data_IF_780768841122
#
_entry.id   IF_780768841122
#
_cell.length_a   1.000
_cell.length_b   1.000
_cell.length_c   1.000
_cell.angle_alpha   90.00
_cell.angle_beta   90.00
_cell.angle_gamma   90.00
#
_symmetry.space_group_name_H-M   'P 1'
#
loop_
_entity.id
_entity.type
_entity.pdbx_description
1 polymer ?
#
# COMPACT_ATOMS: atom_id res chain seq x y z
N UNK A 1 17.36 8.52 -21.90
CA UNK A 1 16.89 7.10 -21.53
C UNK A 1 17.61 7.31 -19.76
N UNK A 2 16.47 7.16 -19.08
CA UNK A 2 16.63 6.52 -17.42
C UNK A 2 17.43 5.04 -17.91
N UNK A 3 18.23 4.79 -16.83
CA UNK A 3 19.09 3.46 -16.89
C UNK A 3 18.12 2.76 -16.08
N UNK A 4 17.56 1.98 -16.88
CA UNK A 4 17.14 0.61 -16.09
C UNK A 4 17.72 0.20 -14.79
N UNK A 5 17.45 0.85 -13.61
CA UNK A 5 17.64 0.26 -12.24
C UNK A 5 16.94 -0.91 -11.69
N UNK A 6 17.85 -1.98 -11.31
CA UNK A 6 17.48 -3.15 -11.11
C UNK A 6 17.23 -2.82 -9.33
N UNK A 7 15.97 -2.80 -9.23
CA UNK A 7 15.83 -2.47 -7.81
C UNK A 7 16.05 -4.00 -6.83
N UNK A 8 16.65 -3.96 -5.10
CA UNK A 8 16.48 -5.00 -4.75
C UNK A 8 15.15 -5.96 -4.56
N UNK A 9 15.04 -6.91 -4.33
CA UNK A 9 13.68 -7.84 -3.72
C UNK A 9 14.09 -8.18 -2.48
N UNK A 10 13.25 -7.91 -1.47
CA UNK A 10 12.94 -8.62 -0.26
C UNK A 10 12.12 -10.18 0.06
N UNK A 11 12.47 -11.08 0.33
CA UNK A 11 11.89 -11.79 0.40
C UNK A 11 11.22 -12.32 1.91
N UNK A 12 10.05 -12.59 2.31
CA UNK A 12 9.49 -12.23 3.74
C UNK A 12 9.39 -13.86 3.98
N UNK A 13 9.36 -15.01 3.35
CA UNK A 13 9.49 -16.44 3.73
C UNK A 13 10.44 -16.21 4.80
N UNK A 14 11.56 -16.05 4.50
CA UNK A 14 12.75 -16.00 5.25
C UNK A 14 12.59 -15.27 6.80
N UNK A 15 11.94 -14.51 7.14
CA UNK A 15 11.73 -13.96 8.09
C UNK A 15 10.71 -14.81 8.98
N UNK A 16 9.85 -15.63 8.77
CA UNK A 16 8.98 -16.36 9.56
C UNK A 16 10.33 -18.02 9.99
N UNK A 17 11.20 -17.70 9.56
CA UNK A 17 12.59 -18.69 10.17
C UNK A 17 12.89 -17.67 10.97
N UNK A 18 12.60 -16.70 11.79
CA UNK A 18 13.29 -15.76 12.36
C UNK A 18 12.21 -15.82 13.60
N UNK A 19 10.93 -16.64 13.82
CA UNK A 19 10.12 -16.20 14.89
C UNK A 19 10.10 -17.92 15.97
N UNK A 20 11.11 -18.60 15.44
CA UNK A 20 11.10 -19.08 16.37
C UNK A 20 12.33 -19.17 17.45
N UNK A 21 12.50 -18.30 18.05
CA UNK A 21 13.28 -18.35 18.96
C UNK A 21 13.24 -19.02 20.44
N UNK A 22 12.09 -19.37 20.66
CA UNK A 22 11.83 -20.67 22.01
C UNK A 22 11.95 -22.08 21.58
N UNK A 23 12.13 -22.88 20.74
CA UNK A 23 12.63 -23.74 19.97
C UNK A 23 13.87 -23.97 18.89
N UNK A 24 14.65 -24.08 19.35
CA UNK A 24 15.24 -25.67 18.30
C UNK A 24 16.62 -25.97 18.22
N UNK A 25 17.06 -27.14 19.30
CA UNK A 25 18.24 -27.46 19.65
C UNK A 25 19.26 -28.52 18.55
N UNK A 26 19.55 -28.00 17.22
CA UNK A 26 20.49 -28.41 16.66
C UNK A 26 21.93 -27.23 15.68
N UNK A 27 22.66 -27.43 16.35
CA UNK A 27 24.65 -26.14 16.59
C UNK A 27 24.38 -26.09 15.20
N UNK A 28 24.37 -26.42 14.01
CA UNK A 28 24.92 -26.77 12.33
C UNK A 28 23.60 -25.51 11.90
N UNK A 29 22.86 -25.41 12.10
CA UNK A 29 21.21 -24.95 11.29
C UNK A 29 21.64 -23.27 11.40
N UNK A 30 22.11 -23.50 13.21
CA UNK A 30 21.75 -22.09 13.67
C UNK A 30 22.53 -20.77 13.35
N UNK A 31 24.17 -21.26 12.67
CA UNK A 31 25.10 -20.77 12.22
C UNK A 31 24.69 -19.94 11.00
N UNK A 32 23.81 -21.02 10.27
CA UNK A 32 23.83 -20.27 8.86
C UNK A 32 22.31 -19.49 9.01
N UNK A 33 21.56 -19.32 9.96
CA UNK A 33 20.03 -18.98 9.91
C UNK A 33 20.95 -17.77 10.75
N UNK A 34 21.88 -17.17 11.35
CA UNK A 34 22.28 -16.19 12.33
C UNK A 34 22.78 -15.40 11.24
N UNK A 35 23.33 -15.65 10.04
CA UNK A 35 24.34 -14.87 8.91
C UNK A 35 23.27 -14.81 7.68
N UNK A 36 22.28 -15.49 7.67
CA UNK A 36 21.34 -15.42 6.81
C UNK A 36 20.26 -14.07 7.69
N UNK A 37 20.57 -14.13 8.59
CA UNK A 37 19.44 -13.03 8.85
C UNK A 37 19.80 -11.75 9.21
N UNK A 38 21.01 -11.53 9.43
CA UNK A 38 22.07 -10.53 9.37
C UNK A 38 22.27 -9.65 8.48
N UNK A 39 22.33 -11.17 7.23
CA UNK A 39 22.64 -10.18 5.67
C UNK A 39 21.02 -9.46 5.36
N UNK A 40 20.05 -10.66 5.72
CA UNK A 40 18.63 -9.82 4.90
C UNK A 40 18.40 -8.59 6.03
N UNK A 41 18.71 -8.19 7.06
CA UNK A 41 19.08 -7.42 7.82
C UNK A 41 19.46 -6.46 6.97
N UNK A 42 20.76 -5.84 6.71
CA UNK A 42 21.67 -5.14 5.95
C UNK A 42 21.07 -4.88 4.46
N UNK A 43 20.61 -5.63 3.85
CA UNK A 43 19.75 -5.58 2.76
C UNK A 43 18.51 -5.11 2.90
N UNK A 44 17.31 -5.14 3.86
CA UNK A 44 16.17 -4.33 3.70
C UNK A 44 17.08 -2.52 4.49
N UNK A 45 18.31 -2.67 5.33
CA UNK A 45 18.60 -1.33 5.37
C UNK A 45 19.10 -0.81 4.05
N UNK A 46 19.77 -1.63 3.83
CA UNK A 46 20.44 -1.04 2.34
C UNK A 46 19.36 -0.67 1.38
N UNK A 47 18.52 -1.18 0.91
CA UNK A 47 17.41 -0.67 -0.07
C UNK A 47 16.73 0.51 0.32
N UNK A 48 16.58 0.65 1.92
CA UNK A 48 15.47 2.08 2.16
C UNK A 48 16.83 3.18 2.09
N UNK A 49 17.95 3.24 2.52
CA UNK A 49 18.66 3.93 2.33
C UNK A 49 19.31 4.36 1.01
N UNK A 50 19.80 3.62 0.14
CA UNK A 50 20.00 3.49 -1.22
C UNK A 50 19.33 3.95 -2.74
N UNK A 51 17.95 3.29 -2.26
CA UNK A 51 16.80 3.40 -3.15
C UNK A 51 15.32 4.10 -2.75
N UNK A 52 15.14 4.17 -1.34
CA UNK A 52 14.19 4.31 -1.05
C UNK A 52 13.02 3.51 -1.43
N UNK A 53 13.11 2.71 -2.31
CA UNK A 53 12.32 1.83 -3.15
C UNK A 53 12.55 0.27 -3.36
N UNK A 54 11.65 -0.72 -3.41
CA UNK A 54 12.17 -2.48 -3.24
C UNK A 54 10.86 -3.02 -3.64
N UNK A 55 11.14 -4.29 -4.11
CA UNK A 55 10.27 -5.23 -4.13
C UNK A 55 9.90 -6.29 -2.97
N UNK A 56 8.77 -6.43 -2.84
CA UNK A 56 8.48 -7.60 -1.63
C UNK A 56 8.13 -8.57 -2.11
N UNK A 57 8.39 -9.71 -1.77
CA UNK A 57 7.71 -11.22 -2.53
C UNK A 57 7.72 -12.09 -0.97
N UNK A 58 7.07 -13.30 -1.35
CA UNK A 58 6.14 -13.98 0.02
C UNK A 58 5.90 -13.60 0.75
N UNK A 59 5.15 -12.36 1.24
CA UNK A 59 4.75 -11.24 2.01
C UNK A 59 3.55 -11.89 2.91
N UNK A 60 3.19 -13.33 2.45
CA UNK A 60 1.67 -14.29 2.85
C UNK A 60 0.66 -13.10 2.56
N UNK A 61 0.73 -12.45 1.26
CA UNK A 61 -0.73 -11.72 1.11
C UNK A 61 -1.21 -12.35 -0.37
N UNK A 62 -2.41 -13.09 -0.30
CA UNK A 62 -3.22 -14.28 -0.96
C UNK A 62 -3.03 -13.71 -2.26
N UNK A 63 -2.97 -14.27 -3.69
CA UNK A 63 -2.59 -13.72 -4.98
C UNK A 63 -4.04 -13.62 -5.51
N UNK A 64 -5.28 -14.28 -4.68
CA UNK A 64 -6.54 -14.43 -5.04
C UNK A 64 -6.78 -12.99 -4.12
N UNK A 65 -6.38 -12.63 -3.50
CA UNK A 65 -7.19 -11.71 -2.47
C UNK A 65 -6.84 -10.52 -3.34
N UNK A 66 -5.37 -10.42 -3.68
CA UNK A 66 -5.29 -9.32 -4.48
C UNK A 66 -6.27 -8.72 -5.62
N UNK A 67 -6.22 -10.23 -6.47
CA UNK A 67 -7.12 -10.57 -7.68
C UNK A 67 -8.36 -9.89 -7.60
N UNK A 68 -8.99 -10.34 -6.69
CA UNK A 68 -10.48 -10.00 -5.76
C UNK A 68 -10.40 -8.68 -5.60
N UNK A 69 -9.76 -7.90 -4.78
CA UNK A 69 -9.52 -6.60 -4.79
C UNK A 69 -9.22 -5.38 -6.03
N UNK A 70 -8.18 -6.36 -6.72
CA UNK A 70 -8.62 -5.46 -8.31
C UNK A 70 -9.60 -5.56 -9.20
N UNK A 71 -10.31 -6.89 -9.01
CA UNK A 71 -11.95 -7.14 -10.03
C UNK A 71 -12.70 -5.74 -9.40
N UNK A 72 -12.88 -5.80 -8.18
CA UNK A 72 -14.21 -4.83 -7.24
C UNK A 72 -13.30 -3.83 -7.15
N UNK A 73 -12.10 -3.01 -7.40
CA UNK A 73 -11.33 -1.95 -7.93
C UNK A 73 -12.23 -1.39 -9.23
N UNK A 74 -12.10 -2.29 -10.15
CA UNK A 74 -12.64 -2.20 -12.13
C UNK A 74 -14.15 -1.88 -11.74
N UNK A 75 -14.81 -3.09 -10.79
CA UNK A 75 -16.29 -2.28 -10.74
C UNK A 75 -16.96 -1.32 -10.31
N UNK A 76 -16.44 -0.74 -9.11
CA UNK A 76 -16.15 0.70 -8.42
C UNK A 76 -16.22 1.32 -10.16
N UNK A 77 -14.87 1.49 -10.01
CA UNK A 77 -14.26 3.16 -11.46
C UNK A 77 -15.32 2.67 -12.59
N UNK A 78 -15.74 1.86 -12.93
CA UNK A 78 -16.70 1.73 -14.29
C UNK A 78 -18.00 2.02 -13.86
N UNK A 79 -18.33 2.52 -12.33
CA UNK A 79 -19.74 2.88 -12.41
C UNK A 79 -19.79 5.01 -12.81
N UNK A 80 -20.99 5.13 -13.28
CA UNK A 80 -21.22 6.02 -13.54
C UNK A 80 -20.85 7.23 -12.81
N UNK A 81 -20.79 8.42 -12.81
CA UNK A 81 -19.89 9.86 -12.03
C UNK A 81 -20.85 9.92 -11.23
N UNK A 82 -21.74 9.90 -11.13
CA UNK A 82 -22.88 10.09 -10.46
C UNK A 82 -22.80 9.46 -9.06
N UNK A 83 -23.18 8.45 -9.40
CA UNK A 83 -23.01 7.26 -8.19
C UNK A 83 -21.65 7.35 -7.43
N UNK A 84 -20.26 7.37 -8.45
CA UNK A 84 -19.05 7.57 -7.61
C UNK A 84 -19.63 8.65 -6.88
N UNK A 85 -19.93 9.92 -7.18
CA UNK A 85 -20.18 11.26 -6.42
C UNK A 85 -20.85 10.93 -5.30
N UNK A 86 -21.57 10.00 -5.36
CA UNK A 86 -22.54 9.80 -3.94
C UNK A 86 -21.70 9.66 -2.58
N UNK A 87 -20.43 9.03 -2.86
CA UNK A 87 -19.61 8.90 -1.97
C UNK A 87 -18.28 9.49 -2.05
N UNK A 88 -18.69 10.75 -2.54
CA UNK A 88 -17.35 11.68 -2.41
C UNK A 88 -16.57 11.88 -1.35
N UNK A 89 -15.21 12.35 -0.72
CA UNK A 89 -14.10 12.32 -0.24
C UNK A 89 -14.62 13.07 0.81
N UNK A 90 -14.98 12.69 1.99
CA UNK A 90 -15.00 13.71 3.15
C UNK A 90 -13.79 13.49 4.30
N UNK A 91 -13.07 13.94 4.67
CA UNK A 91 -11.81 14.24 5.23
C UNK A 91 -11.10 13.43 4.68
N UNK A 92 -10.49 12.57 4.88
CA UNK A 92 -9.63 11.30 4.23
C UNK A 92 -10.21 9.81 3.70
N UNK A 93 -11.76 9.53 3.94
CA UNK A 93 -12.20 8.43 2.88
C UNK A 93 -13.39 8.96 1.88
N UNK A 94 -13.53 7.89 1.16
CA UNK A 94 -14.89 7.82 0.16
C UNK A 94 -13.48 8.60 -1.23
N UNK A 95 -14.56 8.90 -2.25
CA UNK A 95 -14.03 8.89 -4.30
C UNK A 95 -13.44 10.16 -4.33
N UNK A 96 -12.30 10.58 -5.05
CA UNK A 96 -11.85 11.60 -5.22
C UNK A 96 -12.07 11.06 -7.02
N UNK A 97 -12.77 12.38 -7.68
CA UNK A 97 -12.95 12.22 -9.68
C UNK A 97 -11.30 12.73 -9.82
N UNK A 98 -11.18 12.34 -11.48
CA UNK A 98 -10.26 13.00 -12.16
C UNK A 98 -10.03 14.18 -12.20
N UNK A 99 -8.68 14.57 -12.18
CA UNK A 99 -8.54 15.56 -12.25
C UNK A 99 -8.59 16.82 -11.05
N UNK A 100 -8.92 16.34 -9.67
CA UNK A 100 -9.26 17.25 -8.55
C UNK A 100 -7.77 16.90 -7.71
N UNK A 101 -7.04 16.13 -8.19
CA UNK A 101 -5.82 16.17 -7.30
C UNK A 101 -4.41 17.04 -8.28
N UNK A 102 -3.72 18.02 -7.30
CA UNK A 102 -2.92 17.89 -8.18
C UNK A 102 -1.47 18.13 -7.33
N UNK A 103 -0.46 17.84 -7.28
CA UNK A 103 0.94 17.82 -6.46
C UNK A 103 1.75 18.72 -7.22
N UNK A 104 1.62 19.38 -8.71
CA UNK A 104 2.30 20.24 -9.05
C UNK A 104 1.70 21.37 -9.34
N UNK A 105 1.54 21.91 -9.26
CA UNK A 105 1.25 23.52 -9.56
C UNK A 105 1.73 24.52 -10.93
N UNK A 106 2.22 23.61 -11.99
CA UNK A 106 2.19 24.44 -13.30
C UNK A 106 1.10 24.81 -13.13
N UNK A 107 1.43 25.93 -14.27
CA UNK A 107 0.11 27.21 -14.91
C UNK A 107 -0.50 26.34 -16.47
N UNK A 108 0.04 24.88 -16.36
CA UNK A 108 -0.95 24.37 -17.96
C UNK A 108 -1.23 22.86 -17.20
N UNK A 109 -0.97 22.49 -16.21
CA UNK A 109 -1.83 21.15 -15.68
C UNK A 109 -3.14 21.40 -14.90
N UNK A 110 -3.67 19.89 -15.97
CA UNK A 110 -5.39 19.31 -15.67
C UNK A 110 -5.45 19.17 -14.48
N UNK A 111 -4.33 18.88 -13.64
CA UNK A 111 -4.70 18.07 -12.86
C UNK A 111 -4.53 16.41 -13.33
N UNK A 112 -4.26 15.57 -11.67
CA UNK A 112 -3.53 14.18 -11.73
C UNK A 112 -5.03 13.74 -12.55
N UNK A 113 -4.40 13.02 -13.75
CA UNK A 113 -5.02 12.17 -14.42
C UNK A 113 -5.95 10.49 -13.65
N UNK A 114 -5.86 10.82 -12.59
CA UNK A 114 -6.38 9.34 -12.39
C UNK A 114 -8.38 9.70 -10.83
N UNK A 115 -8.67 8.91 -10.69
CA UNK A 115 -9.27 9.24 -9.90
C UNK A 115 -9.08 7.84 -8.61
N UNK A 116 -9.15 7.75 -7.57
CA UNK A 116 -8.90 7.68 -6.37
C UNK A 116 -10.78 7.09 -5.31
N UNK A 117 -9.96 5.86 -4.63
CA UNK A 117 -10.78 5.64 -3.29
C UNK A 117 -10.53 5.30 -1.96
N UNK A 118 -10.34 6.14 -1.43
CA UNK A 118 -9.82 6.05 0.24
C UNK A 118 -11.09 5.55 1.18
N UNK A 119 -10.14 3.98 2.11
CA UNK A 119 -10.26 3.58 2.86
C UNK A 119 -9.59 3.83 4.25
N UNK A 120 -10.41 4.26 5.29
CA UNK A 120 -9.40 4.27 6.51
C UNK A 120 -9.82 3.17 7.22
N UNK A 121 -9.11 3.57 8.53
CA UNK A 121 -9.01 1.63 9.63
C UNK A 121 -10.66 2.07 9.84
N UNK A 122 -11.26 0.96 10.52
CA UNK A 122 -12.27 0.24 10.98
C UNK A 122 -12.19 0.20 12.44
N UNK A 123 -11.25 -0.14 12.69
CA UNK A 123 -10.96 0.53 14.40
C UNK A 123 -10.68 1.84 15.32
N UNK A 124 -11.29 2.53 16.28
CA UNK A 124 -10.89 3.55 16.88
C UNK A 124 -12.29 4.72 16.18
N UNK A 125 -13.32 4.25 15.59
CA UNK A 125 -14.27 5.02 14.68
C UNK A 125 -15.39 5.26 16.17
N UNK A 126 -14.66 6.81 17.24
CA UNK A 126 -15.45 7.37 17.86
C UNK A 126 -16.34 8.50 17.61
N UNK A 127 -16.10 8.99 16.17
CA UNK A 127 -16.99 9.43 15.78
C UNK A 127 -17.52 9.79 14.28
N UNK A 128 -18.73 10.26 14.04
CA UNK A 128 -19.74 9.72 13.06
C UNK A 128 -18.75 9.95 11.45
N UNK A 129 -18.11 11.46 11.61
CA UNK A 129 -17.23 11.73 10.77
C UNK A 129 -15.80 10.99 10.00
N UNK A 130 -15.51 9.81 10.90
CA UNK A 130 -14.52 9.26 10.99
C UNK A 130 -15.33 8.02 10.04
N UNK A 131 -16.38 7.68 9.37
CA UNK A 131 -16.72 6.38 8.71
C UNK A 131 -16.73 6.46 7.50
N UNK A 132 -15.97 5.48 7.10
CA UNK A 132 -15.75 5.28 5.41
C UNK A 132 -17.34 5.46 4.97
N UNK A 133 -16.99 6.27 3.44
CA UNK A 133 -18.20 6.14 2.81
C UNK A 133 -18.58 5.20 1.57
N UNK A 134 -19.32 4.23 2.22
CA UNK A 134 -19.82 3.16 1.60
C UNK A 134 -20.41 2.99 0.94
N UNK A 135 -21.16 2.55 -0.73
CA UNK A 135 -22.06 2.36 -1.24
C UNK A 135 -23.35 1.80 -0.38
N UNK A 136 -24.52 2.34 -0.87
CA UNK A 136 -25.96 2.07 0.26
C UNK A 136 -26.15 0.73 -0.43
N UNK A 137 -26.83 -0.42 0.82
CA UNK A 137 -27.29 -1.92 0.50
C UNK A 137 -28.21 -2.05 -0.63
N UNK A 138 -28.48 -0.61 -1.15
CA UNK A 138 -30.12 -0.92 -1.56
C UNK A 138 -29.17 -0.70 -3.42
N UNK A 139 -28.12 0.05 -3.59
CA UNK A 139 -27.40 0.32 -5.10
C UNK A 139 -26.60 -1.04 -4.58
N UNK A 140 -26.71 -1.98 -5.64
CA UNK A 140 -25.94 -3.23 -6.31
C UNK A 140 -26.02 -4.41 -5.26
N UNK A 141 -27.05 -5.30 -5.93
CA UNK A 141 -27.01 -6.69 -4.84
C UNK A 141 -25.88 -7.51 -5.31
N UNK A 142 -24.78 -6.88 -5.94
CA UNK A 142 -23.47 -7.35 -6.11
C UNK A 142 -22.25 -6.87 -4.89
N UNK A 143 -22.39 -5.91 -4.63
CA UNK A 143 -21.35 -4.50 -3.79
C UNK A 143 -21.86 -4.81 -2.57
N UNK A 144 -22.97 -5.59 -2.26
CA UNK A 144 -23.35 -5.36 -0.62
C UNK A 144 -22.32 -6.61 0.32
N UNK A 145 -22.01 -7.30 -0.94
CA UNK A 145 -21.74 -8.86 -0.25
C UNK A 145 -19.99 -8.46 0.28
N UNK A 146 -19.20 -7.57 -0.67
CA UNK A 146 -18.41 -7.97 -0.52
C UNK A 146 -17.33 -6.54 0.29
N UNK A 147 -18.87 -5.81 1.45
CA UNK A 147 -18.42 -4.76 2.10
C UNK A 147 -17.76 -5.32 3.68
N UNK A 148 -18.38 -7.12 4.16
CA UNK A 148 -18.11 -7.07 5.62
C UNK A 148 -17.06 -8.11 5.70
N UNK A 149 -16.57 -8.90 4.74
CA UNK A 149 -15.48 -10.04 5.27
C UNK A 149 -13.75 -9.88 4.12
N UNK A 150 -14.25 -9.37 2.71
CA UNK A 150 -13.11 -8.73 2.15
C UNK A 150 -12.08 -7.67 2.58
N UNK A 151 -12.97 -6.75 3.60
CA UNK A 151 -12.15 -5.49 4.28
C UNK A 151 -11.32 -5.63 5.16
N UNK A 152 -12.07 -7.27 6.09
CA UNK A 152 -11.28 -7.22 7.39
C UNK A 152 -10.15 -8.17 7.24
N UNK A 153 -10.17 -8.63 6.00
CA UNK A 153 -8.96 -9.67 5.79
C UNK A 153 -7.73 -8.96 4.91
N UNK A 154 -7.68 -7.87 3.83
CA UNK A 154 -7.23 -7.08 3.20
C UNK A 154 -6.45 -6.33 4.16
N UNK A 155 -6.96 -5.68 5.04
CA UNK A 155 -6.10 -4.76 6.30
C UNK A 155 -5.47 -5.72 6.53
N UNK A 156 -6.13 -6.42 7.44
CA UNK A 156 -5.59 -7.45 8.17
C UNK A 156 -3.81 -8.06 7.66
N UNK A 157 -4.07 -9.20 6.53
CA UNK A 157 -3.19 -9.35 5.69
C UNK A 157 -2.20 -8.22 5.22
N UNK A 158 -2.11 -7.12 4.42
CA UNK A 158 -1.89 -6.15 4.38
C UNK A 158 -0.32 -5.07 5.85
N UNK A 159 -1.31 -5.35 6.58
CA UNK A 159 -1.21 -5.15 8.10
C UNK A 159 -0.18 -6.01 8.38
N UNK A 160 -0.32 -7.24 8.09
CA UNK A 160 0.51 -8.41 8.63
C UNK A 160 1.63 -8.05 7.63
N UNK A 161 1.62 -8.30 6.25
CA UNK A 161 3.35 -8.27 5.72
C UNK A 161 3.83 -6.48 5.82
N UNK A 162 3.29 -5.62 6.36
CA UNK A 162 3.81 -4.02 6.85
C UNK A 162 4.24 -4.08 8.09
N UNK A 163 3.68 -4.73 9.05
CA UNK A 163 4.07 -5.31 10.36
C UNK A 163 5.72 -5.76 10.00
N UNK A 164 5.61 -6.73 9.69
CA UNK A 164 6.44 -7.47 9.13
C UNK A 164 8.07 -7.18 8.96
N UNK A 165 7.68 -5.91 7.46
CA UNK A 165 8.31 -4.85 7.07
C UNK A 165 8.95 -4.21 7.96
N UNK A 166 7.80 -3.79 9.25
CA UNK A 166 8.17 -2.98 10.00
C UNK A 166 9.16 -3.59 10.77
N UNK A 167 8.79 -4.40 11.46
CA UNK A 167 9.98 -5.35 12.33
C UNK A 167 11.40 -5.64 11.58
N UNK A 168 10.94 -5.76 10.75
CA UNK A 168 12.65 -6.10 9.56
C UNK A 168 13.71 -4.51 9.97
N UNK A 169 13.04 -3.05 9.67
CA UNK A 169 13.41 -1.82 9.80
C UNK A 169 13.91 -1.94 10.84
N UNK A 170 12.76 -2.04 12.32
CA UNK A 170 13.40 -1.43 13.45
C UNK A 170 14.81 -2.72 13.39
N UNK A 171 15.15 -3.57 12.89
CA UNK A 171 16.26 -4.92 14.07
C UNK A 171 17.19 -4.02 12.92
N UNK A 172 17.34 -3.65 11.20
CA UNK A 172 18.13 -3.36 10.37
C UNK A 172 18.93 -1.98 10.94
N UNK A 173 17.96 -1.50 12.19
CA UNK A 173 18.73 0.00 12.47
C UNK A 173 19.09 -0.47 13.87
N UNK A 174 19.18 -1.82 14.40
CA UNK A 174 19.62 -2.34 15.48
C UNK A 174 18.82 -1.80 16.58
N UNK A 175 17.45 -1.62 16.76
CA UNK A 175 17.01 -1.08 17.44
C UNK A 175 15.95 -2.75 17.89
N UNK A 176 15.18 -2.34 19.08
CA UNK A 176 14.20 -3.38 19.39
C UNK A 176 13.31 -3.84 18.50
N UNK A 177 13.17 -5.67 18.42
CA UNK A 177 11.50 -5.88 17.28
C UNK A 177 10.54 -4.87 17.26
N UNK A 178 9.98 -4.71 18.29
CA UNK A 178 8.94 -4.27 18.82
C UNK A 178 8.74 -2.69 19.04
N UNK A 179 9.99 -2.27 18.58
CA UNK A 179 10.66 -0.72 18.92
C UNK A 179 8.83 0.19 18.15
N UNK A 180 8.76 0.12 17.12
CA UNK A 180 7.47 1.10 17.00
C UNK A 180 6.33 0.71 17.52
N UNK A 181 6.41 -0.19 17.82
CA UNK A 181 4.67 -0.34 18.64
C UNK A 181 4.99 -0.24 20.04
N UNK A 182 6.15 -0.11 20.67
CA UNK A 182 6.27 0.26 22.49
C UNK A 182 6.16 1.86 21.95
N UNK A 183 6.91 2.61 20.98
CA UNK A 183 6.92 4.13 21.15
C UNK A 183 5.08 4.51 20.69
N UNK A 184 4.26 3.31 20.49
CA UNK A 184 2.89 3.93 19.93
C UNK A 184 2.83 4.42 18.47
N UNK A 185 4.09 4.22 17.64
CA UNK A 185 3.50 4.46 16.74
C UNK A 185 2.78 3.12 15.27
N UNK A 186 2.68 2.51 16.26
CA UNK A 186 1.25 1.38 15.45
C UNK A 186 -0.14 1.61 15.79
N UNK A 187 -0.06 2.59 17.38
CA UNK A 187 -1.06 2.68 17.85
C UNK A 187 -2.35 3.89 17.88
N UNK A 188 -3.20 4.49 17.84
CA UNK A 188 -4.35 3.41 16.58
C UNK A 188 -3.59 3.09 15.44
N UNK A 189 -3.58 2.08 14.75
CA UNK A 189 -2.88 1.26 13.83
C UNK A 189 -3.51 2.41 12.46
N UNK A 190 -3.04 3.49 12.08
CA UNK A 190 -3.47 4.04 10.77
C UNK A 190 -3.38 3.77 9.51
N UNK A 191 -3.68 2.49 9.46
CA UNK A 191 -3.35 1.93 7.42
C UNK A 191 -4.79 2.75 7.04
N UNK A 192 -4.22 2.89 5.44
CA UNK A 192 -5.27 3.70 4.37
C UNK A 192 -5.45 2.95 3.49
N UNK A 193 -6.15 2.37 2.57
CA UNK A 193 -6.27 1.39 1.56
C UNK A 193 -6.55 2.50 0.69
N UNK A 194 -6.02 2.76 -0.50
CA UNK A 194 -6.42 4.04 -1.55
C UNK A 194 -6.32 2.94 -2.74
N UNK A 195 -7.41 2.65 -3.46
CA UNK A 195 -7.89 2.30 -4.62
C UNK A 195 -7.31 3.25 -5.58
N UNK A 196 -6.41 3.00 -6.86
CA UNK A 196 -6.76 4.03 -7.82
C UNK A 196 -7.27 3.50 -9.37
N UNK A 197 -7.45 4.49 -10.15
CA UNK A 197 -7.30 4.17 -11.55
C UNK A 197 -6.69 4.91 -12.17
N UNK A 198 -6.40 4.72 -13.46
CA UNK A 198 -5.86 5.62 -14.39
C UNK A 198 -6.55 5.39 -15.90
N UNK A 199 -7.02 6.22 -16.15
CA UNK A 199 -8.36 5.91 -17.32
C UNK A 199 -7.75 5.73 -18.90
N UNK A 200 -6.04 5.82 -18.95
CA UNK A 200 -5.52 6.21 -19.85
C UNK A 200 -5.62 6.92 -21.12
N UNK A 201 -6.49 7.85 -20.63
CA UNK A 201 -6.57 8.67 -21.73
C UNK A 201 -5.49 9.95 -21.92
N UNK A 202 -4.50 9.89 -23.10
CA UNK A 202 -3.86 10.64 -23.54
C UNK A 202 -4.75 11.53 -24.19
N UNK A 203 -4.17 13.04 -23.42
CA UNK A 203 -5.15 14.11 -23.66
C UNK A 203 -4.81 14.22 -25.32
N UNK A 204 -5.40 14.40 -25.94
CA UNK A 204 -5.02 14.83 -27.63
C UNK A 204 -4.51 16.27 -27.14
N UNK A 205 -5.08 16.94 -26.43
CA UNK A 205 -4.02 18.76 -26.42
C UNK A 205 -2.59 18.53 -25.60
N UNK A 206 -2.04 19.71 -25.98
CA UNK A 206 -0.72 20.02 -26.23
C UNK A 206 -0.45 19.80 -24.55
N UNK A 207 -0.87 19.73 -23.74
CA UNK A 207 -0.61 20.10 -21.81
C UNK A 207 -0.83 18.55 -21.28
N UNK A 208 0.89 18.62 -21.00
CA UNK A 208 1.01 17.69 -19.92
C UNK A 208 0.35 16.91 -18.95
N UNK A 209 -0.01 15.62 -19.25
CA UNK A 209 -1.24 15.50 -18.46
C UNK A 209 -0.76 14.13 -18.06
N UNK A 210 -0.28 13.91 -16.65
CA UNK A 210 0.26 13.47 -15.83
C UNK A 210 -0.69 12.16 -14.89
N UNK A 211 -0.41 11.22 -14.97
CA UNK A 211 -1.72 10.18 -13.94
C UNK A 211 -1.34 10.72 -12.48
N UNK A 212 0.05 10.49 -12.32
CA UNK A 212 0.11 10.83 -10.97
C UNK A 212 1.21 12.01 -10.61
N UNK A 213 0.98 13.17 -10.66
CA UNK A 213 1.95 14.04 -9.85
C UNK A 213 3.66 13.59 -9.19
N UNK A 214 4.52 14.13 -9.24
CA UNK A 214 5.65 13.66 -8.48
C UNK A 214 4.95 14.11 -6.91
N UNK A 215 5.33 13.15 -6.40
CA UNK A 215 5.41 13.41 -4.70
C UNK A 215 5.68 12.36 -3.87
N UNK A 216 6.18 12.89 -2.34
CA UNK A 216 6.14 11.65 -1.64
C UNK A 216 5.02 11.42 -0.60
N UNK A 217 5.04 9.78 -0.34
CA UNK A 217 3.90 9.21 0.51
C UNK A 217 3.59 10.04 2.05
N UNK A 218 2.70 10.19 2.63
CA UNK A 218 2.53 9.94 3.79
C UNK A 218 2.86 8.72 4.85
N UNK A 219 3.75 8.92 6.28
CA UNK A 219 3.43 7.52 6.91
C UNK A 219 4.80 7.01 6.60
N UNK A 220 4.61 5.74 7.21
CA UNK A 220 6.12 5.08 7.75
C UNK A 220 6.56 4.11 6.65
N UNK A 221 5.99 3.63 5.83
CA UNK A 221 6.00 2.47 5.11
C UNK A 221 4.57 2.36 3.32
N UNK A 222 4.78 2.65 2.57
CA UNK A 222 3.42 2.01 1.76
C UNK A 222 3.71 0.98 0.52
N UNK A 223 3.23 0.24 0.91
CA UNK A 223 2.75 -0.99 0.07
C UNK A 223 2.13 -0.96 -0.94
N UNK A 224 2.76 -1.34 -2.36
CA UNK A 224 1.99 -0.97 -3.53
C UNK A 224 2.04 -2.25 -4.04
N UNK A 225 1.02 -2.42 -4.81
CA UNK A 225 0.53 -3.53 -5.83
C UNK A 225 -0.04 -2.88 -7.35
N UNK A 226 0.53 -3.46 -8.22
CA UNK A 226 -0.38 -2.66 -9.79
C UNK A 226 -0.57 -4.36 -10.32
N UNK A 227 -1.66 -3.45 -11.43
CA UNK A 227 -2.18 -4.43 -12.17
C UNK A 227 -0.97 -5.17 -13.57
N UNK A 228 0.06 -4.40 -13.17
CA UNK A 228 1.08 -4.86 -14.50
C UNK A 228 1.66 -4.34 -15.30
N UNK A 229 0.49 -2.89 -15.24
CA UNK A 229 0.63 -1.69 -16.40
C UNK A 229 1.53 -1.17 -16.28
N UNK A 230 2.54 -0.35 -16.95
CA UNK A 230 3.67 0.15 -16.86
C UNK A 230 3.32 2.14 -16.64
N UNK A 231 3.55 2.63 -15.57
CA UNK A 231 3.56 3.75 -15.59
C UNK A 231 4.26 4.42 -14.66
N UNK A 232 4.20 3.91 -13.66
CA UNK A 232 5.52 3.97 -12.03
C UNK A 232 6.55 4.78 -12.68
N UNK A 233 6.85 6.29 -11.79
CA UNK A 233 8.47 6.43 -12.35
C UNK A 233 8.49 6.72 -10.43
N UNK A 234 9.58 6.50 -9.95
CA UNK A 234 10.32 6.48 -8.70
C UNK A 234 11.60 7.39 -8.83
N UNK A 235 11.76 8.37 -7.99
CA UNK A 235 12.93 9.14 -7.45
C UNK A 235 13.61 8.61 -6.62
N UNK A 236 14.59 7.56 -7.17
CA UNK A 236 16.03 6.83 -5.91
C UNK A 236 16.48 7.78 -5.25
N UNK A 237 17.07 7.55 -4.50
CA UNK A 237 17.95 8.24 -3.43
C UNK A 237 19.05 8.51 -4.25
#
# INVERSE_FOLDING_TARGET
MADSVELPVIDLSSADRISTAESIRQCLDWVGSVWLKVLMLKLVCQACVEYGFFYLVNHGVEEELLKRVFDESRKFFSLPLEEKMKLERREHRGYTPLYAENFNPSLNSRGDSKETFYIGPIKGITVQSNLNQWPSEDSFDEVGMIESLQRKVEVQESMTAGKRLITLIALSLNLDERYFDKVGALDPPMAFVRLLHYPGELAISNEETCGASAHSDYGMVTLLATDGIRGLQACLI
#
